data_IF_003054883109
#
_entry.id   IF_003054883109
#
_cell.length_a   1.000
_cell.length_b   1.000
_cell.length_c   1.000
_cell.angle_alpha   90.00
_cell.angle_beta   90.00
_cell.angle_gamma   90.00
#
_symmetry.space_group_name_H-M   'P 1'
#
loop_
_entity.id
_entity.type
_entity.pdbx_description
1 polymer ?
#
# COMPACT_ATOMS: atom_id res chain seq x y z
N UNK A 1 47.58 -26.04 16.11
CA UNK A 1 47.80 -27.41 15.89
C UNK A 1 46.44 -28.32 15.97
N UNK A 2 46.54 -29.40 15.67
CA UNK A 2 45.20 -29.78 14.89
C UNK A 2 44.79 -31.20 16.17
N UNK A 3 43.52 -30.44 16.47
CA UNK A 3 43.09 -32.48 17.11
C UNK A 3 41.71 -31.98 17.55
N UNK A 4 39.94 -31.91 17.81
CA UNK A 4 40.00 -33.75 17.07
C UNK A 4 38.34 -33.42 16.80
N UNK A 5 37.77 -34.32 15.62
CA UNK A 5 37.56 -35.72 15.42
C UNK A 5 36.84 -36.35 14.47
N UNK A 6 36.75 -37.86 14.28
CA UNK A 6 36.12 -38.68 13.31
C UNK A 6 34.33 -38.53 13.84
N UNK A 7 33.55 -39.41 13.27
CA UNK A 7 33.79 -40.52 12.94
C UNK A 7 32.41 -40.48 12.03
N UNK A 8 32.54 -41.25 10.39
CA UNK A 8 31.34 -41.85 9.21
C UNK A 8 29.90 -40.88 9.50
N UNK A 9 29.59 -41.51 8.04
CA UNK A 9 29.54 -42.37 6.37
C UNK A 9 28.93 -40.76 5.52
N UNK A 10 28.75 -41.53 4.61
CA UNK A 10 29.55 -42.52 3.44
C UNK A 10 29.44 -42.25 2.37
N UNK A 11 29.97 -42.67 0.83
CA UNK A 11 29.99 -42.52 -0.36
C UNK A 11 28.71 -42.71 -1.48
N UNK A 12 28.61 -42.42 -2.20
CA UNK A 12 29.44 -42.52 -3.81
C UNK A 12 28.90 -41.54 -4.99
N UNK A 13 30.15 -40.68 -5.53
CA UNK A 13 29.79 -40.16 -6.70
C UNK A 13 30.30 -41.05 -7.54
N UNK A 14 29.62 -40.96 -8.66
CA UNK A 14 30.11 -41.74 -10.19
C UNK A 14 29.57 -40.65 -11.10
N UNK A 15 30.68 -40.40 -12.23
CA UNK A 15 30.68 -39.32 -13.66
C UNK A 15 30.05 -40.46 -15.06
N UNK A 16 29.90 -39.65 -15.81
CA UNK A 16 29.13 -39.55 -17.03
C UNK A 16 30.41 -41.05 -17.75
N UNK A 17 29.77 -41.88 -18.20
CA UNK A 17 29.71 -42.37 -19.39
C UNK A 17 28.70 -43.69 -19.76
N UNK A 18 27.74 -43.65 -20.77
CA UNK A 18 27.07 -44.66 -21.74
C UNK A 18 26.19 -44.70 -22.33
N UNK A 19 26.68 -45.45 -23.74
CA UNK A 19 25.31 -45.88 -24.55
C UNK A 19 24.45 -44.54 -25.37
N UNK A 20 25.50 -44.08 -25.95
CA UNK A 20 25.13 -43.76 -27.70
C UNK A 20 24.89 -44.59 -29.00
N UNK A 21 24.16 -45.62 -28.49
CA UNK A 21 24.89 -46.69 -29.63
C UNK A 21 23.25 -47.35 -29.69
N UNK A 22 22.36 -47.17 -30.22
CA UNK A 22 21.14 -48.27 -31.48
C UNK A 22 20.35 -47.57 -32.10
N UNK A 23 20.98 -47.48 -33.28
CA UNK A 23 20.28 -46.95 -34.72
C UNK A 23 20.58 -47.40 -36.11
N UNK A 24 20.10 -48.61 -36.13
CA UNK A 24 20.33 -49.17 -37.31
C UNK A 24 19.50 -50.31 -37.50
N UNK A 25 18.49 -50.63 -38.56
CA UNK A 25 17.22 -51.94 -38.94
C UNK A 25 16.23 -52.09 -37.96
N UNK A 26 15.03 -51.54 -38.46
CA UNK A 26 14.51 -52.49 -39.28
C UNK A 26 13.57 -51.89 -40.29
N UNK A 27 13.54 -52.24 -41.59
CA UNK A 27 12.98 -51.39 -42.71
C UNK A 27 12.72 -52.37 -43.70
N UNK A 28 11.66 -51.68 -44.42
CA UNK A 28 10.74 -52.93 -44.70
C UNK A 28 9.61 -54.13 -43.81
N UNK A 29 8.88 -54.02 -44.56
CA UNK A 29 7.85 -53.89 -45.97
C UNK A 29 6.44 -53.11 -45.82
N UNK A 30 5.68 -52.63 -46.87
CA UNK A 30 4.49 -52.63 -47.44
C UNK A 30 3.89 -51.14 -46.73
N UNK A 31 3.42 -50.60 -48.08
CA UNK A 31 2.46 -49.08 -48.03
C UNK A 31 0.77 -49.19 -47.42
N UNK A 32 0.44 -48.08 -46.51
CA UNK A 32 -0.69 -48.08 -45.92
C UNK A 32 -0.75 -46.46 -45.69
N UNK A 33 -1.10 -46.03 -46.05
CA UNK A 33 -1.69 -44.20 -45.16
C UNK A 33 -3.02 -44.70 -44.13
N UNK A 34 -1.90 -43.85 -43.12
CA UNK A 34 -2.79 -43.22 -41.47
C UNK A 34 -2.14 -42.12 -41.43
N UNK A 35 -3.19 -41.52 -40.82
CA UNK A 35 -2.92 -39.98 -40.19
C UNK A 35 -2.78 -40.18 -38.37
N UNK A 36 -1.56 -40.04 -37.84
CA UNK A 36 -0.46 -39.79 -36.69
C UNK A 36 -0.93 -38.46 -36.04
N UNK A 37 -2.49 -38.17 -35.61
CA UNK A 37 -2.49 -37.70 -34.34
C UNK A 37 -1.56 -38.32 -33.31
N UNK A 38 -0.90 -38.06 -32.53
CA UNK A 38 -0.22 -38.62 -31.00
C UNK A 38 -0.79 -37.47 -30.49
N UNK A 39 -1.84 -37.53 -29.50
CA UNK A 39 -2.24 -36.82 -28.37
C UNK A 39 -0.84 -38.03 -27.04
N UNK A 40 -0.44 -36.60 -27.17
CA UNK A 40 0.37 -36.77 -25.64
C UNK A 40 -0.37 -37.04 -24.56
N UNK A 41 -0.34 -37.64 -23.57
CA UNK A 41 -1.00 -37.08 -22.27
C UNK A 41 -0.35 -35.81 -21.69
N UNK A 42 -1.04 -34.71 -21.82
CA UNK A 42 -1.04 -33.35 -21.25
C UNK A 42 -1.26 -33.72 -19.52
N UNK A 43 -0.69 -34.02 -18.46
CA UNK A 43 -0.28 -34.13 -17.67
C UNK A 43 -0.82 -32.53 -17.19
N UNK A 44 -2.25 -32.40 -17.17
CA UNK A 44 -2.83 -31.51 -16.37
C UNK A 44 -2.67 -31.53 -15.10
N UNK A 45 -1.33 -30.87 -14.36
CA UNK A 45 -0.59 -30.89 -13.16
C UNK A 45 -1.80 -29.62 -12.53
N UNK A 46 -2.79 -29.63 -12.18
CA UNK A 46 -3.80 -28.82 -11.58
C UNK A 46 -3.31 -28.59 -10.45
N UNK A 47 -2.81 -27.39 -9.97
CA UNK A 47 -2.16 -26.87 -8.62
C UNK A 47 -3.75 -26.79 -8.02
N UNK A 48 -4.19 -26.83 -7.16
CA UNK A 48 -5.07 -26.59 -5.99
C UNK A 48 -4.92 -25.28 -5.44
N UNK A 49 -3.96 -24.29 -6.01
CA UNK A 49 -4.49 -22.88 -5.43
C UNK A 49 -5.38 -21.67 -5.63
N UNK A 50 -6.05 -21.54 -4.41
CA UNK A 50 -7.02 -20.73 -4.33
C UNK A 50 -6.74 -19.51 -4.70
N UNK A 51 -6.95 -19.28 -6.27
CA UNK A 51 -6.71 -17.82 -6.90
C UNK A 51 -7.67 -16.66 -6.89
N UNK A 52 -8.14 -15.76 -6.07
CA UNK A 52 -8.76 -14.51 -5.91
C UNK A 52 -8.27 -13.19 -6.97
N UNK A 53 -8.97 -12.99 -8.13
CA UNK A 53 -9.33 -11.67 -8.19
C UNK A 53 -9.69 -10.48 -6.94
N UNK A 54 -9.14 -9.25 -7.05
CA UNK A 54 -9.51 -8.35 -6.37
C UNK A 54 -9.33 -7.21 -7.16
N UNK A 55 -10.13 -5.76 -7.29
CA UNK A 55 -9.45 -4.60 -7.96
C UNK A 55 -8.65 -3.92 -8.01
N UNK A 56 -7.85 -3.40 -8.15
CA UNK A 56 -6.75 -2.43 -7.95
C UNK A 56 -6.61 -1.97 -6.85
N UNK A 57 -5.50 -2.20 -5.88
CA UNK A 57 -5.72 -1.18 -4.59
C UNK A 57 -5.16 0.02 -4.63
N UNK A 58 -5.50 0.61 -3.67
CA UNK A 58 -4.71 2.10 -3.54
C UNK A 58 -4.29 2.17 -1.69
N UNK A 59 -2.79 2.94 -1.92
CA UNK A 59 -1.95 3.06 -0.72
C UNK A 59 -2.24 4.50 -1.12
N UNK A 60 -2.49 5.14 0.29
CA UNK A 60 -3.11 6.48 -0.03
C UNK A 60 -1.78 7.48 1.38
N UNK A 61 -1.31 6.61 1.48
CA UNK A 61 0.05 7.61 2.40
C UNK A 61 1.66 6.82 1.78
N UNK A 62 2.31 7.41 0.90
CA UNK A 62 3.52 6.73 0.21
C UNK A 62 4.74 8.07 0.47
N UNK A 63 5.86 7.78 1.10
CA UNK A 63 7.03 8.51 0.84
C UNK A 63 8.14 7.65 -0.24
N UNK A 64 7.96 8.27 -1.55
CA UNK A 64 8.98 8.01 -3.08
C UNK A 64 10.22 9.01 -3.27
N UNK A 65 10.34 9.72 -2.03
CA UNK A 65 11.76 10.61 -2.01
C UNK A 65 12.19 11.24 -2.73
N UNK A 66 11.99 10.93 -4.10
CA UNK A 66 12.01 11.85 -5.31
C UNK A 66 11.15 13.24 -5.45
N UNK A 67 11.55 14.35 -5.37
CA UNK A 67 13.34 14.75 -5.79
C UNK A 67 13.77 14.56 -4.38
N UNK A 68 15.15 14.26 -4.49
CA UNK A 68 16.06 14.95 -3.17
C UNK A 68 16.81 13.72 -2.68
N UNK A 69 15.84 12.69 -2.67
CA UNK A 69 16.06 11.25 -1.39
C UNK A 69 16.25 9.89 -2.69
N UNK A 70 16.79 10.07 -3.86
CA UNK A 70 16.85 9.10 -4.93
C UNK A 70 17.32 7.77 -4.47
N UNK A 71 18.41 7.93 -3.57
CA UNK A 71 18.96 6.81 -3.00
C UNK A 71 18.17 6.22 -2.03
N UNK A 72 17.56 6.64 -1.46
CA UNK A 72 16.25 5.86 -0.57
C UNK A 72 15.40 5.35 -0.98
N UNK A 73 14.25 5.99 -1.91
CA UNK A 73 13.80 5.52 -3.29
C UNK A 73 13.33 6.52 -4.03
N UNK A 74 12.80 5.92 -5.55
CA UNK A 74 12.73 7.16 -6.54
C UNK A 74 11.20 6.43 -6.75
N UNK A 75 10.61 7.29 -7.89
CA UNK A 75 9.53 6.49 -8.54
C UNK A 75 9.26 5.09 -9.38
N UNK A 76 10.32 5.16 -9.54
CA UNK A 76 10.98 3.91 -10.24
C UNK A 76 10.25 2.81 -9.19
N UNK A 77 11.56 2.80 -8.75
CA UNK A 77 11.17 1.84 -7.38
C UNK A 77 10.33 1.44 -6.56
N UNK A 78 9.76 2.58 -5.99
CA UNK A 78 8.37 2.80 -5.08
C UNK A 78 7.50 2.36 -6.13
N UNK A 79 7.26 2.67 -6.96
CA UNK A 79 5.92 2.19 -7.89
C UNK A 79 6.26 0.86 -8.35
N UNK A 80 7.49 0.53 -8.53
CA UNK A 80 7.37 -0.81 -8.36
C UNK A 80 7.29 -2.01 -7.31
N UNK A 81 7.31 -1.52 -6.20
CA UNK A 81 7.25 -1.91 -5.18
C UNK A 81 6.20 -1.77 -4.61
N UNK A 82 4.90 -1.01 -4.79
CA UNK A 82 3.57 -0.73 -4.74
C UNK A 82 3.05 -2.09 -5.77
N UNK A 83 3.55 -2.37 -7.25
CA UNK A 83 2.71 -3.20 -8.09
C UNK A 83 3.04 -4.64 -7.26
N UNK A 84 4.59 -4.95 -6.78
CA UNK A 84 4.59 -6.01 -6.31
C UNK A 84 3.69 -6.63 -4.70
N UNK A 85 3.52 -5.44 -3.89
CA UNK A 85 2.26 -5.24 -3.03
C UNK A 85 1.16 -5.12 -3.41
N UNK A 86 0.71 -5.40 -4.94
CA UNK A 86 -1.14 -5.42 -5.25
C UNK A 86 -1.42 -3.97 -5.11
N UNK A 87 -0.65 -3.17 -5.01
CA UNK A 87 -1.09 -1.75 -4.84
C UNK A 87 -0.71 -1.19 -6.38
N UNK A 88 -2.38 -0.47 -7.07
CA UNK A 88 -2.17 0.07 -8.63
C UNK A 88 -2.73 1.17 -8.13
N UNK A 89 -2.47 2.07 -7.69
CA UNK A 89 -2.51 3.55 -6.82
C UNK A 89 -1.80 3.75 -5.68
N UNK A 90 -1.04 5.08 -5.56
CA UNK A 90 -0.33 5.36 -4.78
C UNK A 90 -0.71 7.32 -4.15
N UNK A 91 -0.79 8.00 -3.07
CA UNK A 91 -0.82 9.11 -2.72
C UNK A 91 0.71 9.65 -2.58
N UNK A 92 1.79 9.92 -2.97
CA UNK A 92 2.52 10.74 -2.80
C UNK A 92 2.48 11.90 -1.69
N UNK A 93 3.36 11.74 -0.64
CA UNK A 93 3.23 12.81 0.47
C UNK A 93 4.57 13.71 0.15
N UNK A 94 4.32 15.06 0.49
CA UNK A 94 4.87 16.52 0.33
C UNK A 94 6.52 16.29 0.82
N UNK A 95 6.91 15.79 1.83
CA UNK A 95 8.39 15.95 2.44
C UNK A 95 9.33 15.44 1.63
N UNK A 96 9.37 15.69 0.83
CA UNK A 96 10.96 15.49 -0.86
C UNK A 96 11.77 16.36 -0.34
N UNK A 97 13.00 16.70 -1.09
CA UNK A 97 13.90 17.53 -0.78
C UNK A 97 13.96 18.42 -2.77
N UNK A 98 13.33 19.14 -3.13
CA UNK A 98 12.68 20.50 -1.92
C UNK A 98 11.19 19.90 -1.61
N UNK A 99 10.62 19.83 -0.52
CA UNK A 99 9.66 19.48 -0.44
C UNK A 99 8.34 20.16 -1.36
N UNK A 100 7.11 19.81 -1.67
CA UNK A 100 6.02 19.90 -2.60
C UNK A 100 5.09 21.37 -1.75
N UNK A 101 5.49 22.47 -1.83
CA UNK A 101 4.74 23.34 -0.88
C UNK A 101 4.23 24.52 -1.77
N UNK A 102 4.33 24.39 -3.07
CA UNK A 102 4.36 25.90 -3.63
C UNK A 102 3.66 24.81 -5.61
N UNK A 103 3.87 26.05 -6.28
CA UNK A 103 3.46 25.64 -7.68
C UNK A 103 4.81 25.28 -8.30
N UNK A 104 6.07 25.24 -8.05
CA UNK A 104 7.16 24.83 -8.77
C UNK A 104 7.97 23.68 -8.46
N UNK A 105 7.29 23.92 -6.82
CA UNK A 105 7.58 22.16 -6.57
C UNK A 105 6.90 21.08 -7.11
N UNK A 106 5.80 21.52 -6.76
CA UNK A 106 4.66 20.56 -7.68
C UNK A 106 5.26 20.27 -9.21
N UNK A 107 5.20 21.26 -9.79
CA UNK A 107 5.30 20.94 -11.56
C UNK A 107 6.98 20.32 -11.53
N UNK A 108 7.99 20.60 -10.73
CA UNK A 108 9.00 19.63 -10.98
C UNK A 108 8.74 18.10 -10.53
N UNK A 109 8.12 17.72 -9.53
CA UNK A 109 7.63 16.52 -8.76
C UNK A 109 6.34 15.55 -9.98
N UNK A 110 6.21 16.43 -10.60
CA UNK A 110 5.20 15.84 -11.36
C UNK A 110 5.77 15.80 -12.79
N UNK A 111 7.08 16.20 -12.98
CA UNK A 111 8.05 16.09 -14.38
C UNK A 111 8.43 15.23 -14.10
N UNK A 112 9.12 14.74 -12.64
CA UNK A 112 9.93 13.56 -12.80
C UNK A 112 8.91 12.26 -12.72
N UNK A 113 8.21 12.56 -11.94
CA UNK A 113 7.20 11.22 -12.00
C UNK A 113 6.42 10.58 -13.11
N UNK A 114 5.92 11.70 -14.30
CA UNK A 114 5.56 11.44 -15.07
C UNK A 114 6.44 10.52 -16.36
N UNK A 115 7.68 10.88 -16.18
CA UNK A 115 9.09 10.03 -16.89
C UNK A 115 9.01 8.66 -16.16
N UNK A 116 8.72 8.33 -14.74
CA UNK A 116 9.58 6.97 -14.03
C UNK A 116 8.07 6.20 -13.53
N UNK A 117 7.00 6.60 -12.78
CA UNK A 117 6.05 6.17 -12.57
C UNK A 117 5.58 5.19 -13.16
N UNK A 118 5.35 3.56 -12.39
CA UNK A 118 4.79 2.70 -13.01
C UNK A 118 3.40 2.12 -12.77
N UNK A 119 3.07 2.46 -11.73
CA UNK A 119 1.50 2.56 -11.16
C UNK A 119 0.84 3.84 -11.35
N UNK A 120 -0.27 3.79 -11.20
CA UNK A 120 -0.56 5.43 -11.28
C UNK A 120 -0.87 6.26 -9.79
N UNK A 121 -0.77 6.96 -9.99
CA UNK A 121 -0.07 8.19 -8.75
C UNK A 121 -0.92 9.69 -8.62
N UNK A 122 -1.21 10.28 -7.49
CA UNK A 122 -1.33 11.37 -7.17
C UNK A 122 -0.53 12.20 -5.80
N UNK A 123 -0.63 13.09 -5.93
CA UNK A 123 0.04 14.29 -5.21
C UNK A 123 -0.92 15.09 -4.01
N UNK A 124 -0.06 14.94 -2.77
CA UNK A 124 -0.31 15.81 -1.56
C UNK A 124 0.35 16.92 -1.77
N UNK A 125 -0.52 18.33 -1.55
CA UNK A 125 0.51 19.66 -1.01
C UNK A 125 0.87 19.42 0.72
N UNK A 126 2.19 20.29 0.47
CA UNK A 126 2.81 20.42 2.15
C UNK A 126 1.94 21.58 2.95
N UNK A 127 1.67 21.70 3.69
CA UNK A 127 0.95 22.88 4.37
C UNK A 127 2.61 23.36 5.46
N UNK A 128 2.76 24.76 5.13
CA UNK A 128 3.62 25.68 5.84
C UNK A 128 3.30 26.73 7.03
N UNK A 129 4.15 26.99 7.38
CA UNK A 129 3.13 28.65 8.40
C UNK A 129 3.50 29.76 7.23
N UNK A 130 3.28 29.89 5.80
CA UNK A 130 3.71 31.01 4.81
C UNK A 130 2.99 30.64 4.02
N UNK A 131 2.26 29.32 3.37
CA UNK A 131 1.66 28.95 2.44
C UNK A 131 0.06 29.20 2.03
N UNK A 132 -0.16 29.15 3.61
CA UNK A 132 -1.96 28.93 3.49
C UNK A 132 -2.95 29.93 2.68
N UNK A 133 -2.47 30.89 2.21
CA UNK A 133 -3.11 32.21 0.92
C UNK A 133 -2.63 31.27 -0.63
N UNK A 134 -1.24 31.09 -0.62
CA UNK A 134 -0.88 30.28 -2.18
C UNK A 134 -1.41 28.86 -2.57
N UNK A 135 -2.13 28.01 -1.49
CA UNK A 135 -1.86 26.42 -1.84
C UNK A 135 -3.90 26.41 -2.65
N UNK A 136 -4.66 27.43 -1.79
CA UNK A 136 -6.29 26.98 -2.74
C UNK A 136 -6.18 27.28 -4.48
N UNK A 137 -4.86 28.42 -4.81
CA UNK A 137 -5.14 28.46 -6.43
C UNK A 137 -4.43 27.12 -7.06
N UNK A 138 -3.67 26.67 -6.45
CA UNK A 138 -2.90 25.70 -6.64
C UNK A 138 -3.53 23.80 -6.64
N UNK A 139 -4.48 23.77 -5.73
CA UNK A 139 -5.67 22.93 -5.37
C UNK A 139 -6.66 22.72 -6.58
N UNK A 140 -7.27 23.94 -7.02
CA UNK A 140 -8.23 23.76 -8.37
C UNK A 140 -7.37 23.95 -9.30
N UNK A 141 -6.18 24.09 -9.78
CA UNK A 141 -6.18 24.03 -10.93
C UNK A 141 -6.48 22.97 -12.10
N UNK A 142 -5.96 23.37 -13.25
CA UNK A 142 -6.41 22.10 -14.16
C UNK A 142 -5.89 20.87 -13.65
N UNK A 143 -5.15 20.65 -12.81
CA UNK A 143 -4.54 19.29 -12.41
C UNK A 143 -4.38 19.27 -11.22
N UNK A 144 -5.94 18.88 -10.02
CA UNK A 144 -6.35 19.27 -8.67
C UNK A 144 -5.22 18.10 -7.99
N UNK A 145 -4.70 18.31 -7.01
CA UNK A 145 -4.03 17.37 -6.57
C UNK A 145 -5.38 17.22 -5.07
N UNK A 146 -4.36 15.53 -4.68
CA UNK A 146 -5.44 14.80 -3.78
C UNK A 146 -5.93 15.52 -2.51
N UNK A 147 -5.09 16.46 -2.04
CA UNK A 147 -5.12 17.15 -0.50
C UNK A 147 -4.39 17.70 -0.01
N UNK A 148 -4.76 18.68 1.24
CA UNK A 148 -3.36 19.20 2.18
C UNK A 148 -3.01 18.05 3.07
N UNK A 149 -1.37 17.63 3.09
CA UNK A 149 -1.01 17.23 4.55
C UNK A 149 -0.38 18.42 4.90
N UNK A 150 -0.32 18.05 6.66
CA UNK A 150 0.15 18.95 7.80
C UNK A 150 0.76 17.82 8.67
N UNK A 151 1.78 18.35 9.01
CA UNK A 151 2.77 17.75 9.68
C UNK A 151 2.55 18.39 11.36
N UNK A 152 1.47 17.47 12.13
CA UNK A 152 1.62 18.83 13.18
C UNK A 152 2.75 18.35 14.55
N UNK A 153 3.05 17.29 14.51
CA UNK A 153 4.59 16.80 15.29
C UNK A 153 5.85 16.47 14.82
N UNK A 154 6.70 16.25 15.15
CA UNK A 154 8.10 15.73 14.70
C UNK A 154 7.97 14.77 14.07
N UNK A 155 8.43 14.81 12.52
CA UNK A 155 8.51 13.93 11.55
C UNK A 155 10.18 13.80 10.78
N UNK A 156 10.14 13.48 9.77
CA UNK A 156 11.40 13.78 8.45
C UNK A 156 10.80 14.39 7.97
N UNK A 157 11.67 15.39 7.60
CA UNK A 157 11.41 17.24 6.73
C UNK A 157 11.64 17.82 7.66
N UNK A 158 11.65 19.44 6.98
CA UNK A 158 11.49 20.63 7.58
C UNK A 158 10.06 21.14 7.52
N UNK A 159 8.84 20.46 7.47
CA UNK A 159 7.08 20.65 7.20
C UNK A 159 6.47 20.91 8.58
N UNK A 160 7.04 20.60 9.72
CA UNK A 160 6.59 20.49 11.08
C UNK A 160 6.03 21.69 11.34
N UNK A 161 4.56 22.15 11.51
CA UNK A 161 4.01 23.09 12.20
C UNK A 161 3.38 23.01 13.55
N UNK A 162 4.30 23.18 14.19
CA UNK A 162 3.90 23.80 15.84
C UNK A 162 3.32 25.01 16.72
N UNK A 163 2.99 25.94 15.82
CA UNK A 163 1.73 26.48 15.95
C UNK A 163 0.68 26.56 15.64
N UNK A 164 -0.72 26.78 16.52
CA UNK A 164 -2.03 26.33 16.27
C UNK A 164 -2.32 27.17 15.52
N UNK A 165 -1.74 27.97 15.77
CA UNK A 165 -2.42 29.67 14.50
C UNK A 165 -2.29 29.11 12.95
N UNK A 166 -0.68 28.65 12.54
CA UNK A 166 -0.46 28.11 11.42
C UNK A 166 -1.67 26.89 10.75
N UNK A 167 -2.11 26.15 11.77
CA UNK A 167 -3.06 25.61 11.48
C UNK A 167 -4.43 26.05 11.13
N UNK A 168 -5.10 26.84 12.25
CA UNK A 168 -5.85 27.63 11.86
C UNK A 168 -6.16 28.01 10.25
N UNK A 169 -4.93 28.82 10.32
CA UNK A 169 -5.22 29.51 8.74
C UNK A 169 -5.01 28.51 7.61
N UNK A 170 -4.50 27.09 7.50
CA UNK A 170 -4.75 26.92 6.62
C UNK A 170 -6.16 26.03 6.40
N UNK A 171 -6.83 25.63 8.08
CA UNK A 171 -7.77 25.09 7.52
C UNK A 171 -9.34 26.30 7.02
N UNK A 172 -9.02 27.39 6.89
CA UNK A 172 -9.52 29.03 6.87
C UNK A 172 -9.66 28.96 5.28
N UNK A 173 -8.37 28.75 4.63
CA UNK A 173 -7.77 28.70 3.39
C UNK A 173 -8.50 27.80 2.18
N UNK A 174 -7.74 26.84 2.57
CA UNK A 174 -8.01 25.52 2.09
C UNK A 174 -9.43 24.98 1.21
N UNK A 175 -9.62 24.65 0.19
CA UNK A 175 -10.81 24.48 -0.40
C UNK A 175 -11.34 23.13 0.54
N UNK A 176 -12.90 23.63 0.88
CA UNK A 176 -13.74 22.90 1.88
C UNK A 176 -13.85 21.53 1.38
N UNK A 177 -14.14 21.23 0.00
CA UNK A 177 -14.38 20.18 -0.80
C UNK A 177 -13.02 19.05 -0.99
N UNK A 178 -11.51 19.90 -0.64
CA UNK A 178 -11.22 18.66 -0.59
C UNK A 178 -10.46 18.33 0.80
N UNK A 179 -9.60 16.97 0.71
CA UNK A 179 -9.29 16.16 1.79
C UNK A 179 -8.28 17.10 2.70
N UNK A 180 -8.27 17.38 4.09
CA UNK A 180 -6.91 17.46 4.87
C UNK A 180 -6.45 16.45 5.34
N UNK A 181 -5.74 16.07 5.04
CA UNK A 181 -4.66 14.83 6.17
C UNK A 181 -3.68 15.12 7.21
N UNK A 182 -3.38 14.78 8.40
CA UNK A 182 -2.76 15.26 9.54
C UNK A 182 -1.61 14.20 10.13
N UNK A 183 -0.26 13.99 9.77
CA UNK A 183 0.54 13.16 11.06
C UNK A 183 0.01 14.48 12.63
N UNK A 184 -1.15 13.64 13.30
CA UNK A 184 -1.37 13.95 14.40
C UNK A 184 -1.17 12.55 15.56
N UNK A 185 -0.82 12.76 16.39
CA UNK A 185 0.12 12.26 17.95
C UNK A 185 -0.60 12.21 19.18
N UNK A 186 -1.29 11.38 20.11
CA UNK A 186 -1.75 11.71 20.78
C UNK A 186 -3.06 12.73 21.08
N UNK A 187 -2.38 13.75 22.35
CA UNK A 187 -3.16 15.11 22.32
C UNK A 187 -3.57 15.63 20.76
N UNK A 188 -2.42 15.98 20.20
CA UNK A 188 -2.47 16.94 18.62
C UNK A 188 -3.78 15.91 17.51
N UNK A 189 -4.07 14.81 17.77
CA UNK A 189 -5.37 14.16 17.18
C UNK A 189 -6.54 14.33 17.81
N UNK A 190 -6.68 14.51 18.95
CA UNK A 190 -7.81 15.58 19.75
C UNK A 190 -8.01 17.13 19.25
N UNK A 191 -7.07 18.09 19.37
CA UNK A 191 -6.69 19.36 18.94
C UNK A 191 -7.04 19.30 17.18
N UNK A 192 -6.82 18.97 16.35
CA UNK A 192 -6.86 19.14 14.84
C UNK A 192 -8.62 18.59 14.33
N UNK A 193 -9.26 17.06 15.40
CA UNK A 193 -10.28 16.69 15.26
C UNK A 193 -11.22 18.57 15.90
N UNK A 194 -10.56 18.79 16.49
CA UNK A 194 -11.58 20.00 17.43
C UNK A 194 -11.56 21.31 16.33
N UNK A 195 -10.53 21.29 15.68
CA UNK A 195 -10.04 22.88 14.55
C UNK A 195 -11.10 22.46 13.47
N UNK A 196 -10.99 20.79 12.90
CA UNK A 196 -11.89 20.30 11.76
C UNK A 196 -13.55 20.26 12.22
N UNK A 197 -14.23 20.40 13.32
CA UNK A 197 -15.42 20.49 14.02
C UNK A 197 -14.99 22.06 13.78
N UNK A 198 -14.80 22.95 14.07
CA UNK A 198 -14.55 24.27 14.27
C UNK A 198 -15.33 25.10 12.73
N UNK A 199 -14.21 24.57 11.98
CA UNK A 199 -14.65 24.82 10.27
C UNK A 199 -15.51 24.03 9.70
N UNK A 200 -16.50 23.23 10.22
CA UNK A 200 -17.30 22.62 9.92
C UNK A 200 -17.03 21.31 8.64
N UNK A 201 -15.44 20.90 8.42
CA UNK A 201 -15.17 20.14 7.30
C UNK A 201 -14.92 19.15 7.84
N UNK A 202 -14.13 18.21 7.08
CA UNK A 202 -13.58 16.83 7.27
C UNK A 202 -12.44 17.02 7.22
N UNK A 203 -11.44 16.12 8.40
CA UNK A 203 -10.19 15.75 8.57
C UNK A 203 -9.86 14.04 8.46
N UNK A 204 -8.68 14.01 8.24
CA UNK A 204 -8.19 12.25 7.83
C UNK A 204 -7.01 12.31 8.94
N UNK A 205 -7.21 11.71 9.83
CA UNK A 205 -5.86 11.15 10.68
C UNK A 205 -4.81 10.22 10.56
N UNK A 206 -3.53 10.23 9.71
CA UNK A 206 -2.72 9.45 9.42
C UNK A 206 -2.50 8.41 10.52
N UNK A 207 -2.16 7.49 10.23
CA UNK A 207 -1.13 6.32 10.82
C UNK A 207 -1.58 6.25 12.15
N UNK A 208 -2.54 5.91 12.51
CA UNK A 208 -3.05 5.77 13.81
C UNK A 208 -2.46 4.63 14.65
N UNK A 209 -2.11 4.77 15.92
CA UNK A 209 -0.95 3.99 16.56
C UNK A 209 -1.34 3.56 17.96
N UNK A 210 -1.81 4.57 18.34
CA UNK A 210 -2.56 4.32 20.21
C UNK A 210 -4.00 4.41 20.55
N UNK A 211 -4.21 3.18 21.69
CA UNK A 211 -5.50 3.11 22.36
C UNK A 211 -6.26 4.56 22.34
N UNK A 212 -5.56 5.47 22.67
CA UNK A 212 -5.94 7.14 23.05
C UNK A 212 -6.39 7.26 22.00
N UNK A 213 -5.70 7.36 20.62
CA UNK A 213 -6.14 8.43 19.32
C UNK A 213 -7.49 7.35 18.94
N UNK A 214 -7.64 6.14 18.72
CA UNK A 214 -8.22 5.26 17.99
C UNK A 214 -9.73 5.66 19.01
N UNK A 215 -9.57 5.46 20.44
CA UNK A 215 -11.09 6.12 20.83
C UNK A 215 -11.31 7.40 21.07
N UNK A 216 -10.37 8.43 20.73
CA UNK A 216 -10.86 9.91 20.74
C UNK A 216 -11.32 10.26 18.95
N UNK A 217 -11.28 8.92 18.63
CA UNK A 217 -11.56 8.91 17.10
C UNK A 217 -12.76 8.44 16.99
N UNK A 218 -13.17 7.21 17.61
CA UNK A 218 -13.94 6.38 17.78
C UNK A 218 -15.17 7.55 18.47
N UNK A 219 -14.74 8.37 19.42
CA UNK A 219 -16.15 9.23 20.26
C UNK A 219 -16.51 10.32 19.31
N UNK A 220 -15.32 10.49 18.42
CA UNK A 220 -15.97 12.00 17.54
C UNK A 220 -16.25 11.58 16.61
N UNK A 221 -16.36 10.17 16.06
CA UNK A 221 -17.44 9.52 14.91
C UNK A 221 -18.88 9.37 15.81
N UNK A 222 -18.70 9.05 16.93
CA UNK A 222 -20.31 8.43 17.44
C UNK A 222 -20.87 9.76 18.00
N UNK A 223 -20.10 11.00 17.98
CA UNK A 223 -20.97 12.32 17.67
C UNK A 223 -21.07 13.02 16.70
N UNK A 224 -20.79 12.22 15.25
CA UNK A 224 -21.25 13.15 14.08
C UNK A 224 -20.14 13.62 13.44
N UNK A 225 -18.92 13.57 14.13
CA UNK A 225 -17.90 14.19 13.43
C UNK A 225 -17.55 14.16 11.99
N UNK A 226 -17.04 15.01 11.73
CA UNK A 226 -16.44 14.62 9.72
C UNK A 226 -14.77 13.89 9.92
N UNK A 227 -14.54 12.61 10.89
CA UNK A 227 -13.40 12.73 10.90
C UNK A 227 -13.20 11.25 10.41
N UNK A 228 -12.26 11.14 9.74
CA UNK A 228 -11.93 9.50 9.16
C UNK A 228 -10.16 9.16 9.46
N UNK A 229 -10.07 8.19 9.82
CA UNK A 229 -8.75 7.49 9.84
C UNK A 229 -7.48 6.17 9.12
N UNK A 230 -6.63 6.27 9.12
CA UNK A 230 -5.57 5.18 8.51
C UNK A 230 -5.19 4.61 9.34
N UNK A 231 -4.75 2.97 9.68
CA UNK A 231 -3.53 2.15 10.44
C UNK A 231 -2.63 1.51 9.41
N UNK A 232 -1.45 1.99 9.62
CA UNK A 232 -0.36 0.85 8.97
C UNK A 232 -0.25 -0.21 9.54
N UNK A 233 0.55 -1.00 8.86
CA UNK A 233 0.63 -2.43 8.94
C UNK A 233 1.11 -2.80 10.45
N UNK A 234 2.54 -2.04 10.49
CA UNK A 234 3.45 -1.80 11.21
C UNK A 234 3.09 -1.48 12.72
N UNK A 235 1.82 -0.98 13.21
CA UNK A 235 1.06 -0.43 14.43
C UNK A 235 0.64 -1.81 14.16
N UNK A 236 -0.25 -2.54 13.63
CA UNK A 236 -1.20 -3.57 13.95
C UNK A 236 -0.31 -5.28 13.93
N UNK A 237 1.44 -5.55 13.17
CA UNK A 237 1.96 -6.34 13.00
C UNK A 237 3.41 -6.41 14.14
N UNK A 238 3.58 -4.93 14.62
CA UNK A 238 4.68 -4.78 15.29
C UNK A 238 4.56 -4.15 16.97
N UNK A 239 4.89 -3.78 18.07
CA UNK A 239 5.13 -3.33 19.32
C UNK A 239 6.56 -2.88 19.57
N UNK A 240 6.53 -2.60 20.49
CA UNK A 240 7.72 -2.59 21.21
C UNK A 240 8.40 -3.54 21.78
N UNK A 241 7.72 -4.45 21.96
CA UNK A 241 8.15 -5.82 22.23
C UNK A 241 9.11 -6.31 20.91
N UNK A 242 9.11 -6.21 19.93
CA UNK A 242 9.33 -5.99 18.50
C UNK A 242 10.80 -5.52 18.29
N UNK A 243 11.21 -4.81 19.59
CA UNK A 243 12.42 -3.40 19.10
C UNK A 243 13.60 -4.03 18.83
N UNK A 244 13.75 -5.09 20.26
CA UNK A 244 14.69 -6.08 20.27
C UNK A 244 15.19 -6.82 19.57
N UNK A 245 14.28 -7.40 18.84
CA UNK A 245 14.42 -8.23 17.37
C UNK A 245 14.66 -7.41 15.69
N UNK A 246 13.92 -6.75 15.64
CA UNK A 246 14.39 -4.98 14.82
C UNK A 246 15.85 -4.72 15.05
N UNK A 247 15.69 -4.54 16.23
CA UNK A 247 17.22 -3.43 16.27
C UNK A 247 16.86 -2.00 16.83
N UNK A 248 17.75 -1.41 18.13
CA UNK A 248 17.19 -0.08 17.94
C UNK A 248 16.89 1.16 17.23
N UNK A 249 17.97 0.94 16.35
CA UNK A 249 17.96 1.68 15.47
C UNK A 249 17.33 1.49 14.07
N UNK A 250 17.34 0.76 13.72
CA UNK A 250 16.30 0.44 12.80
C UNK A 250 14.38 0.46 12.68
N UNK A 251 14.46 0.60 14.43
CA UNK A 251 12.97 0.31 14.85
C UNK A 251 12.69 1.60 15.24
N UNK A 252 13.32 2.64 14.98
CA UNK A 252 12.74 4.14 14.68
C UNK A 252 11.77 4.31 13.60
N UNK A 253 10.30 4.61 14.45
CA UNK A 253 9.65 5.18 13.48
C UNK A 253 8.33 6.02 14.31
N UNK A 254 7.40 6.94 13.47
CA UNK A 254 6.51 8.12 13.21
C UNK A 254 5.64 7.56 12.86
N UNK A 255 3.99 7.60 13.89
CA UNK A 255 4.49 7.26 14.97
C UNK A 255 4.87 5.92 15.75
N UNK A 256 5.51 5.96 17.08
CA UNK A 256 6.81 5.25 17.26
C UNK A 256 6.13 3.35 17.29
N UNK A 257 6.55 2.46 17.94
CA UNK A 257 6.22 1.46 17.93
C UNK A 257 5.76 1.31 19.08
N UNK A 258 4.57 1.18 19.57
CA UNK A 258 3.50 1.20 20.97
C UNK A 258 3.64 -0.39 21.53
N UNK A 259 2.82 0.07 22.87
CA UNK A 259 2.57 -1.10 23.35
C UNK A 259 2.03 -2.31 23.50
N UNK A 260 2.22 -3.80 23.44
CA UNK A 260 1.15 -4.70 23.09
C UNK A 260 -0.47 -3.95 22.86
N UNK A 261 -0.58 -3.63 24.12
CA UNK A 261 -2.37 -2.93 24.48
C UNK A 261 -3.09 -2.39 23.66
N UNK A 262 -2.05 -1.40 22.64
CA UNK A 262 -1.98 -0.26 22.04
C UNK A 262 -2.19 -0.72 20.91
N UNK A 263 -1.42 -1.85 19.88
CA UNK A 263 -1.32 -3.12 19.08
C UNK A 263 -2.94 -3.46 19.16
N UNK A 264 -3.23 -4.08 20.25
CA UNK A 264 -4.49 -5.24 20.87
C UNK A 264 -5.80 -4.00 20.45
N UNK A 265 -5.58 -2.56 21.06
CA UNK A 265 -7.07 -1.59 21.06
C UNK A 265 -7.33 -1.39 19.09
N UNK A 266 -5.95 -1.06 18.97
CA UNK A 266 -6.22 -1.42 17.05
C UNK A 266 -7.04 -2.39 16.27
N UNK A 267 -6.67 -3.37 16.84
CA UNK A 267 -7.55 -4.65 16.13
C UNK A 267 -8.68 -4.98 16.71
N UNK A 268 -9.02 -4.15 17.60
CA UNK A 268 -10.17 -4.70 18.47
C UNK A 268 -11.67 -3.30 17.98
N UNK A 269 -10.81 -2.00 17.52
CA UNK A 269 -11.57 -1.77 16.54
C UNK A 269 -11.47 -1.41 15.36
N UNK A 270 -11.34 -2.17 14.47
CA UNK A 270 -11.31 -2.51 13.21
C UNK A 270 -12.40 -1.96 12.39
N UNK A 271 -13.69 -1.51 13.13
CA UNK A 271 -14.99 -1.05 12.28
C UNK A 271 -14.36 0.70 12.24
N UNK A 272 -13.70 1.44 13.42
CA UNK A 272 -13.37 2.53 13.48
C UNK A 272 -12.09 2.86 12.38
N UNK A 273 -11.58 2.15 11.88
CA UNK A 273 -10.66 2.02 10.87
C UNK A 273 -10.90 2.71 9.24
N UNK A 274 -10.65 3.31 8.87
CA UNK A 274 -11.56 3.99 7.46
C UNK A 274 -10.65 3.40 6.76
N UNK A 275 -9.19 3.03 6.56
CA UNK A 275 -8.29 2.57 5.58
C UNK A 275 -7.09 2.33 6.37
N UNK A 276 -6.35 1.32 5.29
CA UNK A 276 -5.06 1.01 5.89
C UNK A 276 -3.78 1.85 4.94
N UNK A 277 -2.82 2.34 5.01
CA UNK A 277 -2.09 2.77 3.76
C UNK A 277 -0.55 2.35 4.78
N UNK A 278 0.06 2.24 3.83
CA UNK A 278 1.77 1.97 4.45
C UNK A 278 2.53 2.84 5.29
N UNK A 279 2.49 3.95 5.14
CA UNK A 279 3.22 5.19 5.71
C UNK A 279 4.87 4.53 4.84
N UNK A 280 5.15 3.83 3.73
CA UNK A 280 5.99 3.30 2.92
C UNK A 280 6.88 4.58 3.17
N UNK A 281 7.81 4.54 4.11
CA UNK A 281 8.72 5.88 4.89
C UNK A 281 10.32 4.89 4.49
N UNK A 282 10.90 4.63 3.03
CA UNK A 282 12.14 4.01 3.07
C UNK A 282 13.37 4.72 3.55
N UNK A 283 13.94 4.48 3.91
CA UNK A 283 15.74 4.76 4.42
C UNK A 283 16.41 3.78 4.40
N UNK A 284 17.37 4.19 3.93
CA UNK A 284 18.82 3.10 3.80
C UNK A 284 19.42 2.95 5.22
N UNK A 285 19.74 1.24 5.33
CA UNK A 285 19.83 0.47 6.51
C UNK A 285 21.34 1.64 7.18
N UNK A 286 22.04 2.19 6.43
CA UNK A 286 23.22 3.14 6.48
C UNK A 286 23.04 4.55 7.05
N UNK A 287 21.95 4.88 7.14
CA UNK A 287 21.10 5.99 7.81
C UNK A 287 20.51 5.57 8.72
N UNK A 288 19.43 5.01 8.99
CA UNK A 288 18.82 4.33 10.53
C UNK A 288 20.16 4.00 11.86
N UNK A 289 20.97 3.79 10.98
CA UNK A 289 22.26 3.51 12.38
C UNK A 289 23.30 4.79 12.60
N UNK A 290 22.61 6.07 11.41
CA UNK A 290 23.66 7.38 11.84
C UNK A 290 22.95 8.53 12.29
N UNK A 291 21.58 8.52 12.38
CA UNK A 291 20.89 9.46 12.22
C UNK A 291 18.97 9.37 12.60
N UNK A 292 18.62 9.99 13.01
CA UNK A 292 17.32 10.17 13.41
C UNK A 292 16.40 10.20 12.05
N UNK A 293 15.98 9.08 11.48
CA UNK A 293 15.30 8.36 10.31
C UNK A 293 14.66 7.69 10.73
N UNK A 294 13.31 7.87 11.44
CA UNK A 294 12.15 7.80 11.61
C UNK A 294 11.30 7.11 10.13
N UNK A 295 10.83 6.10 10.37
CA UNK A 295 10.08 5.28 8.79
C UNK A 295 10.35 3.54 8.68
N UNK A 296 9.56 2.90 7.83
CA UNK A 296 9.65 1.87 7.97
C UNK A 296 9.24 2.02 5.83
N UNK A 297 9.93 1.02 5.17
CA UNK A 297 9.12 0.50 3.76
C UNK A 297 8.38 -0.58 4.22
N UNK A 298 6.58 -0.63 3.52
CA UNK A 298 6.01 -1.36 3.73
C UNK A 298 4.95 -1.70 2.21
N UNK A 299 5.31 -1.41 1.33
CA UNK A 299 4.42 -1.31 0.11
C UNK A 299 4.14 -3.31 -0.27
N UNK A 300 5.79 -3.57 -0.59
CA UNK A 300 5.59 -4.91 -0.77
C UNK A 300 4.96 -5.85 0.32
N UNK A 301 5.11 -5.45 1.70
CA UNK A 301 4.76 -6.47 2.90
C UNK A 301 3.25 -6.10 3.02
N UNK A 302 2.64 -4.87 2.87
CA UNK A 302 1.18 -5.03 3.93
C UNK A 302 0.46 -5.95 2.93
N UNK A 303 -0.09 -6.67 1.93
CA UNK A 303 -1.05 -7.20 1.33
C UNK A 303 -0.57 -8.42 1.97
N UNK A 304 0.44 -9.33 2.06
CA UNK A 304 0.81 -10.81 2.47
C UNK A 304 1.07 -10.72 3.95
N UNK A 305 0.85 -9.18 5.11
CA UNK A 305 0.69 -9.38 6.13
C UNK A 305 -1.11 -9.63 6.34
N UNK A 306 -1.72 -8.50 5.79
CA UNK A 306 -3.15 -8.47 5.99
C UNK A 306 -3.88 -10.23 5.64
N UNK A 307 -3.66 -10.58 4.34
CA UNK A 307 -4.38 -11.84 4.03
C UNK A 307 -3.54 -12.99 5.36
N UNK A 308 -2.26 -12.85 5.12
CA UNK A 308 -1.80 -13.28 6.70
C UNK A 308 -3.24 -13.77 8.14
N UNK A 309 -3.21 -12.19 8.35
CA UNK A 309 -4.42 -12.25 9.18
C UNK A 309 -5.92 -12.31 9.11
N UNK A 310 -6.24 -13.01 7.33
CA UNK A 310 -7.28 -13.06 6.96
C UNK A 310 -7.60 -14.57 7.24
N UNK A 311 -6.23 -15.20 6.80
CA UNK A 311 -5.99 -16.80 7.55
C UNK A 311 -6.13 -17.04 9.24
N UNK A 312 -5.98 -16.25 9.83
CA UNK A 312 -6.32 -16.01 11.25
C UNK A 312 -7.21 -15.38 12.14
N UNK A 313 -8.09 -15.47 10.92
CA UNK A 313 -9.60 -14.91 11.56
C UNK A 313 -9.87 -13.46 11.79
N UNK A 314 -8.56 -12.34 11.78
CA UNK A 314 -8.44 -11.15 12.60
C UNK A 314 -9.41 -9.69 11.70
N UNK A 315 -9.39 -10.37 10.52
CA UNK A 315 -10.46 -9.36 9.56
C UNK A 315 -10.62 -10.46 8.34
N UNK A 316 -11.88 -9.54 7.38
CA UNK A 316 -12.14 -10.60 6.52
C UNK A 316 -11.14 -9.90 5.50
N UNK A 317 -11.70 -10.12 4.12
CA UNK A 317 -11.03 -9.73 2.93
C UNK A 317 -12.16 -8.63 2.68
N UNK A 318 -13.57 -8.48 2.72
CA UNK A 318 -14.22 -7.37 2.78
C UNK A 318 -13.41 -5.98 3.34
N UNK A 319 -13.15 -6.59 4.40
CA UNK A 319 -12.11 -5.57 5.32
C UNK A 319 -11.05 -5.21 4.68
N UNK A 320 -10.18 -5.56 3.93
CA UNK A 320 -9.42 -5.45 3.00
C UNK A 320 -9.58 -4.68 2.09
N UNK A 321 -10.78 -5.30 1.52
CA UNK A 321 -11.43 -4.13 -0.20
C UNK A 321 -11.68 -2.93 0.48
N UNK A 322 -12.42 -3.24 1.79
CA UNK A 322 -12.94 -2.06 2.37
C UNK A 322 -11.71 -0.58 2.38
N UNK A 323 -10.85 -1.02 3.54
CA UNK A 323 -9.60 0.02 3.60
C UNK A 323 -9.00 0.14 2.93
N UNK A 324 -8.65 -0.37 1.59
CA UNK A 324 -7.18 -0.30 0.75
C UNK A 324 -7.98 -0.29 -0.47
N UNK A 325 -9.32 0.08 -0.85
CA UNK A 325 -10.01 0.43 -1.91
C UNK A 325 -11.14 1.49 -2.33
N UNK A 326 -12.39 0.92 -1.29
CA UNK A 326 -13.55 1.52 -1.50
C UNK A 326 -13.36 2.83 -0.58
N UNK A 327 -13.00 2.31 0.67
CA UNK A 327 -12.50 4.24 2.01
C UNK A 327 -11.84 4.98 0.96
N UNK A 328 -10.24 4.42 0.22
CA UNK A 328 -9.38 5.31 -0.36
C UNK A 328 -10.37 5.93 -1.30
N UNK A 329 -10.76 5.75 -2.15
CA UNK A 329 -11.39 6.09 -3.23
C UNK A 329 -12.99 7.45 -3.01
N UNK A 330 -13.79 6.72 -1.72
CA UNK A 330 -14.58 7.71 -1.04
C UNK A 330 -13.81 9.26 -0.27
N UNK A 331 -12.74 8.39 0.15
CA UNK A 331 -12.22 9.56 1.03
C UNK A 331 -11.65 10.52 0.27
N UNK A 332 -10.89 10.25 -0.58
CA UNK A 332 -9.67 11.03 -1.33
C UNK A 332 -10.83 11.42 -2.94
N UNK A 333 -11.38 11.18 -2.94
CA UNK A 333 -12.50 11.14 -4.37
C UNK A 333 -11.62 10.80 -5.76
N UNK A 334 -11.21 9.39 -5.18
CA UNK A 334 -10.24 8.51 -6.29
C UNK A 334 -11.50 8.03 -7.74
N UNK A 335 -10.64 8.21 -9.26
CA UNK A 335 -11.13 7.61 -10.04
C UNK A 335 -11.34 5.73 -9.92
N UNK A 336 -11.82 5.00 -10.64
CA UNK A 336 -11.84 3.94 -10.94
C UNK A 336 -10.19 3.94 -11.95
N UNK A 337 -9.82 2.83 -12.14
CA UNK A 337 -9.11 2.27 -12.69
C UNK A 337 -9.71 1.20 -13.85
N UNK A 338 -9.94 1.30 -14.76
CA UNK A 338 -10.31 0.45 -15.89
C UNK A 338 -9.36 -0.61 -16.25
N UNK A 339 -9.93 -1.53 -16.22
CA UNK A 339 -8.98 -2.90 -16.80
C UNK A 339 -8.04 -3.15 -15.93
N UNK A 340 -8.29 -2.97 -14.66
CA UNK A 340 -7.06 -2.68 -13.65
C UNK A 340 -7.79 -3.77 -12.28
N UNK A 341 -6.70 -4.91 -12.04
CA UNK A 341 -7.17 -6.19 -11.00
C UNK A 341 -5.80 -6.60 -10.23
N UNK A 342 -5.68 -7.13 -9.63
CA UNK A 342 -4.53 -7.82 -8.85
C UNK A 342 -5.86 -9.60 -8.73
N UNK A 343 -4.35 -10.51 -8.62
CA UNK A 343 -4.32 -12.06 -8.54
C UNK A 343 -3.52 -12.27 -7.37
N UNK A 344 -4.86 -12.85 -6.43
CA UNK A 344 -3.39 -13.23 -5.37
C UNK A 344 -3.80 -14.76 -4.88
N UNK A 345 -3.06 -15.89 -4.69
CA UNK A 345 -2.98 -16.90 -4.50
C UNK A 345 -2.85 -16.88 -2.74
N UNK A 346 -3.82 -17.28 -2.14
CA UNK A 346 -4.27 -17.25 -0.87
C UNK A 346 -3.79 -18.25 0.08
N UNK A 347 -3.28 -19.72 -1.03
CA UNK A 347 -2.70 -20.98 -0.09
C UNK A 347 -1.19 -20.50 0.18
N UNK A 348 -0.61 -19.83 -0.64
CA UNK A 348 1.02 -19.66 -0.82
C UNK A 348 1.12 -19.26 0.30
N UNK A 349 2.33 -19.76 1.04
CA UNK A 349 3.04 -19.61 2.30
C UNK A 349 4.41 -19.99 2.34
N UNK A 350 5.10 -18.21 2.54
CA UNK A 350 6.39 -18.06 2.86
C UNK A 350 7.05 -17.23 3.60
N UNK A 351 8.28 -16.61 3.62
CA UNK A 351 8.71 -15.72 4.80
C UNK A 351 9.23 -14.73 4.06
N UNK A 352 8.77 -13.68 4.66
CA UNK A 352 9.23 -12.44 4.42
C UNK A 352 10.97 -12.61 4.77
N UNK A 353 11.55 -11.94 3.26
CA UNK A 353 13.25 -12.38 3.31
C UNK A 353 13.71 -10.85 4.27
N UNK A 354 15.09 -10.98 4.71
CA UNK A 354 15.52 -9.58 4.88
C UNK A 354 15.60 -8.41 4.18
N UNK A 355 15.49 -8.77 2.52
CA UNK A 355 15.39 -7.37 1.84
C UNK A 355 14.17 -7.52 0.65
N UNK A 356 13.84 -6.73 0.31
CA UNK A 356 12.53 -6.89 -0.69
C UNK A 356 13.16 -6.33 -1.92
N UNK A 357 12.49 -7.17 -3.40
CA UNK A 357 13.29 -6.89 -4.67
C UNK A 357 13.03 -5.57 -4.78
N UNK A 358 12.29 -4.56 -4.72
CA UNK A 358 11.64 -3.38 -4.94
C UNK A 358 12.49 -2.12 -4.28
N UNK A 359 12.02 -1.98 -3.12
CA UNK A 359 12.13 -0.80 -2.44
C UNK A 359 13.88 -0.52 -2.33
N UNK A 360 14.47 0.32 -2.69
CA UNK A 360 15.63 0.81 -2.23
C UNK A 360 16.19 1.03 -0.76
N UNK A 361 15.21 1.01 -0.19
CA UNK A 361 15.66 0.62 1.49
C UNK A 361 16.76 -0.38 1.48
N UNK A 362 16.79 -1.50 1.10
CA UNK A 362 17.20 -3.00 1.02
C UNK A 362 17.07 -3.54 2.73
N UNK A 363 15.96 -3.44 3.25
CA UNK A 363 15.65 -4.00 4.43
C UNK A 363 14.46 -4.28 4.50
N UNK A 364 13.50 -5.01 5.49
CA UNK A 364 12.55 -4.64 5.94
C UNK A 364 11.90 -4.91 7.41
N UNK A 365 11.65 -4.50 8.42
CA UNK A 365 11.28 -4.37 9.76
C UNK A 365 10.48 -5.75 10.17
N UNK A 366 9.58 -6.20 9.11
CA UNK A 366 9.24 -7.89 8.90
C UNK A 366 10.00 -9.38 8.26
N UNK A 367 11.13 -8.91 8.28
CA UNK A 367 12.07 -9.74 8.17
C UNK A 367 11.54 -11.29 8.68
N UNK A 368 11.89 -12.28 8.79
CA UNK A 368 11.84 -13.76 9.43
C UNK A 368 9.95 -13.88 9.32
N UNK A 369 9.84 -13.33 9.58
CA UNK A 369 7.99 -13.43 9.83
C UNK A 369 7.15 -14.44 8.53
N UNK A 370 6.63 -15.30 9.24
CA UNK A 370 6.17 -15.92 8.41
C UNK A 370 4.73 -15.84 7.82
N UNK A 371 4.43 -15.84 6.45
CA UNK A 371 3.17 -15.01 6.12
C UNK A 371 2.88 -15.79 5.14
N UNK A 372 1.20 -15.94 5.38
CA UNK A 372 0.42 -17.12 4.03
C UNK A 372 -0.51 -15.90 3.00
N UNK A 373 -0.67 -16.33 1.65
CA UNK A 373 -0.91 -15.22 0.27
C UNK A 373 -0.08 -14.64 0.32
N UNK A 374 0.01 -14.39 -1.18
CA UNK A 374 1.20 -13.82 -1.89
C UNK A 374 0.25 -12.79 -3.29
N UNK A 375 1.08 -11.91 -3.92
CA UNK A 375 0.65 -11.41 -5.31
C UNK A 375 1.08 -12.12 -6.17
N UNK A 376 0.16 -12.79 -7.48
CA UNK A 376 0.85 -13.38 -8.48
C UNK A 376 0.57 -12.35 -9.45
N UNK A 377 -0.18 -11.90 -9.73
CA UNK A 377 -0.42 -11.08 -11.13
C UNK A 377 -0.93 -9.84 -10.93
N UNK A 378 -0.98 -8.52 -11.32
CA UNK A 378 -0.72 -7.23 -11.70
C UNK A 378 -1.42 -6.89 -12.66
N UNK A 379 -2.46 -6.54 -13.32
CA UNK A 379 -3.02 -5.92 -14.41
C UNK A 379 -3.62 -4.51 -14.22
N UNK A 380 -2.95 -3.55 -15.10
CA UNK A 380 -3.37 -2.05 -14.95
C UNK A 380 -3.54 -1.42 -15.80
N UNK A 381 -5.06 -1.46 -15.95
CA UNK A 381 -5.68 -0.29 -17.54
C UNK A 381 -4.85 -1.60 -18.34
N UNK A 382 -4.97 -2.91 -18.69
CA UNK A 382 -5.41 -3.97 -19.64
C UNK A 382 -3.95 -4.65 -19.40
N UNK A 383 -2.63 -4.13 -19.28
CA UNK A 383 -1.74 -4.43 -19.64
C UNK A 383 -1.29 -5.17 -18.18
N UNK A 384 -0.44 -6.31 -18.36
CA UNK A 384 0.33 -6.95 -16.79
C UNK A 384 1.11 -6.30 -16.79
N UNK A 385 1.31 -5.48 -15.18
CA UNK A 385 1.79 -4.83 -14.59
C UNK A 385 3.19 -5.01 -13.87
N UNK A 386 2.69 -6.89 -13.09
CA UNK A 386 3.86 -7.53 -12.36
C UNK A 386 2.93 -9.06 -12.44
N UNK A 387 3.94 -9.63 -12.56
CA UNK A 387 4.24 -11.15 -12.76
C UNK A 387 4.95 -12.12 -11.73
N UNK A 388 4.68 -12.80 -10.76
CA UNK A 388 5.64 -13.90 -9.67
C UNK A 388 7.04 -13.20 -9.70
N UNK A 389 6.89 -11.73 -8.89
CA UNK A 389 8.44 -11.33 -8.72
C UNK A 389 8.72 -10.06 -9.61
N UNK A 390 8.44 -10.35 -11.12
CA UNK A 390 9.03 -9.37 -11.87
C UNK A 390 7.53 -8.39 -12.61
N UNK A 391 8.29 -6.74 -12.56
CA UNK A 391 7.61 -5.73 -12.76
C UNK A 391 7.46 -5.92 -14.66
N UNK A 392 7.11 -5.98 -15.02
CA UNK A 392 7.10 -5.49 -16.39
C UNK A 392 6.56 -4.28 -16.95
N UNK A 393 5.93 -3.37 -16.76
CA UNK A 393 5.90 -2.47 -17.23
C UNK A 393 6.93 -0.84 -17.20
N UNK A 394 6.75 -0.38 -18.06
CA UNK A 394 8.03 0.23 -18.36
C UNK A 394 7.86 1.44 -17.34
N UNK A 395 9.43 2.29 -16.60
CA UNK A 395 9.19 3.99 -15.99
C UNK A 395 8.20 4.88 -17.14
N UNK A 396 7.31 5.42 -16.62
CA UNK A 396 6.42 6.02 -16.95
C UNK A 396 5.44 5.66 -17.63
N UNK A 397 4.77 4.53 -17.18
CA UNK A 397 4.01 3.90 -17.70
C UNK A 397 2.33 4.75 -16.83
N UNK A 398 2.87 4.88 -15.50
CA UNK A 398 2.27 5.30 -14.32
C UNK A 398 1.50 6.54 -15.13
N UNK A 399 -0.27 7.01 -14.70
CA UNK A 399 -0.79 8.31 -15.04
C UNK A 399 -0.74 8.73 -13.80
N UNK A 400 -0.90 10.40 -13.67
CA UNK A 400 -0.86 11.45 -12.68
C UNK A 400 -2.50 10.97 -12.36
N UNK A 401 -3.47 11.19 -11.24
CA UNK A 401 -4.71 10.81 -11.05
C UNK A 401 -5.30 11.92 -10.77
N UNK A 402 -6.16 12.86 -11.11
CA UNK A 402 -6.67 13.92 -10.57
C UNK A 402 -8.10 13.32 -9.61
N UNK A 403 -8.58 14.00 -8.48
CA UNK A 403 -9.84 13.65 -7.78
C UNK A 403 -11.06 13.79 -8.84
N UNK A 404 -12.13 13.15 -8.81
CA UNK A 404 -13.31 13.42 -9.24
C UNK A 404 -13.86 14.74 -8.49
N UNK A 405 -14.30 15.67 -9.75
CA UNK A 405 -15.23 17.10 -9.61
C UNK A 405 -16.62 16.62 -8.80
N UNK A 406 -17.09 17.43 -8.27
CA UNK A 406 -18.45 17.46 -8.00
C UNK A 406 -19.71 16.52 -8.99
N UNK A 407 -19.32 17.43 -10.18
CA UNK A 407 -20.21 16.62 -11.48
C UNK A 407 -19.72 15.36 -11.62
N UNK A 408 -18.86 15.08 -11.45
CA UNK A 408 -17.95 13.66 -12.03
C UNK A 408 -18.67 12.30 -11.16
N UNK A 409 -18.72 12.98 -9.46
CA UNK A 409 -19.22 12.54 -8.48
C UNK A 409 -20.75 11.55 -8.51
N UNK A 410 -21.72 12.35 -9.46
CA UNK A 410 -22.80 12.34 -9.47
C UNK A 410 -23.28 11.61 -10.99
N UNK A 411 -22.68 11.66 -11.69
CA UNK A 411 -22.29 10.40 -13.11
C UNK A 411 -22.03 9.60 -12.53
N UNK A 412 -21.08 9.48 -12.02
CA UNK A 412 -20.12 8.03 -11.86
C UNK A 412 -20.24 8.15 -10.56
N UNK A 413 -21.75 7.85 -10.10
CA UNK A 413 -21.48 7.44 -8.42
C UNK A 413 -20.69 6.20 -8.37
N UNK A 414 -19.84 5.94 -6.87
CA UNK A 414 -18.56 4.67 -6.81
C UNK A 414 -20.04 3.66 -6.84
N UNK A 415 -20.02 3.37 -7.99
CA UNK A 415 -20.25 1.47 -8.21
C UNK A 415 -19.42 0.65 -7.37
N UNK A 416 -19.89 -0.26 -6.53
CA UNK A 416 -18.84 -1.25 -6.29
C UNK A 416 -19.52 -2.43 -6.96
N UNK A 417 -19.23 -2.42 -8.70
CA UNK A 417 -19.55 -3.29 -9.10
C UNK A 417 -18.06 -3.88 -8.93
N UNK A 418 -18.43 -5.23 -7.61
CA UNK A 418 -17.47 -6.52 -7.68
C UNK A 418 -17.12 -6.83 -8.99
N UNK A 419 -15.97 -6.66 -9.68
CA UNK A 419 -15.13 -6.86 -11.24
C UNK A 419 -15.28 -8.48 -10.69
N UNK A 420 -16.09 -9.12 -11.61
CA UNK A 420 -15.62 -10.35 -11.97
C UNK A 420 -14.55 -11.42 -10.46
N UNK A 421 -15.17 -10.68 -9.20
CA UNK A 421 -14.80 -11.86 -8.34
C UNK A 421 -15.88 -12.95 -8.22
N UNK A 422 -14.36 -14.03 -8.10
CA UNK A 422 -14.87 -15.58 -8.54
C UNK A 422 -16.49 -15.83 -7.24
N UNK A 423 -16.86 -16.36 -8.03
CA UNK A 423 -18.46 -16.75 -7.25
C UNK A 423 -18.16 -17.55 -6.42
N UNK A 424 -16.98 -17.91 -5.85
CA UNK A 424 -16.66 -18.64 -4.41
C UNK A 424 -16.63 -17.59 -3.34
N UNK A 425 -16.03 -16.26 -3.71
CA UNK A 425 -15.68 -15.23 -2.31
C UNK A 425 -16.89 -14.20 -2.87
N UNK A 426 -17.73 -14.14 -3.79
CA UNK A 426 -19.24 -13.61 -3.83
C UNK A 426 -20.08 -14.46 -2.84
N UNK A 427 -20.11 -16.05 -2.36
CA UNK A 427 -20.75 -16.92 -1.73
C UNK A 427 -20.33 -16.12 -0.19
N UNK A 428 -18.69 -16.11 -0.17
CA UNK A 428 -17.82 -16.14 1.35
C UNK A 428 -18.55 -14.78 1.90
N UNK A 429 -18.33 -13.59 0.93
CA UNK A 429 -18.62 -12.14 1.42
C UNK A 429 -20.03 -11.64 1.11
N UNK A 430 -20.99 -12.47 1.09
CA UNK A 430 -22.14 -12.16 1.11
C UNK A 430 -22.37 -10.44 0.48
N UNK A 431 -21.79 -10.14 -0.76
CA UNK A 431 -21.78 -8.80 -1.47
C UNK A 431 -23.18 -8.43 -1.56
N UNK A 432 -24.42 -9.38 -2.10
CA UNK A 432 -25.93 -8.71 -2.43
C UNK A 432 -26.12 -7.33 -1.26
N UNK A 433 -25.81 -7.51 0.19
CA UNK A 433 -26.42 -6.54 1.14
C UNK A 433 -26.02 -5.17 0.99
N UNK A 434 -25.12 -5.00 -0.21
CA UNK A 434 -24.36 -3.47 -0.48
C UNK A 434 -25.05 -2.68 -1.17
N UNK A 435 -25.92 -2.95 -2.38
CA UNK A 435 -26.80 -2.68 -3.21
C UNK A 435 -28.16 -1.97 -2.22
N UNK A 436 -28.57 -2.54 -0.88
CA UNK A 436 -29.58 -2.02 -0.49
C UNK A 436 -29.16 -1.07 0.26
N UNK A 437 -28.08 -1.47 1.37
CA UNK A 437 -28.12 -0.56 2.64
C UNK A 437 -27.51 0.87 2.59
N UNK A 438 -27.03 0.86 1.46
CA UNK A 438 -26.56 2.69 1.02
C UNK A 438 -28.23 3.78 0.45
N UNK A 439 -29.33 2.64 0.50
CA UNK A 439 -30.24 3.60 0.27
C UNK A 439 -30.83 4.40 1.04
N UNK A 440 -30.04 4.16 2.77
CA UNK A 440 -30.74 4.62 3.87
C UNK A 440 -29.50 5.13 4.59
N UNK A 441 -28.07 5.13 4.26
CA UNK A 441 -27.28 5.92 4.86
C UNK A 441 -26.89 7.20 4.38
N UNK A 442 -27.77 8.35 5.29
CA UNK A 442 -27.40 9.43 5.25
C UNK A 442 -26.45 10.13 6.00
N UNK A 443 -25.51 9.39 5.33
CA UNK A 443 -23.96 10.40 5.52
C UNK A 443 -24.38 11.90 4.71
N UNK A 444 -24.07 12.64 5.23
CA UNK A 444 -23.82 14.13 4.39
C UNK A 444 -22.53 13.80 3.50
N UNK A 445 -22.91 14.22 2.73
CA UNK A 445 -21.55 14.55 1.72
C UNK A 445 -20.77 15.69 2.11
N UNK A 446 -19.07 14.92 2.09
CA UNK A 446 -18.00 15.51 2.96
C UNK A 446 -18.09 16.91 2.67
#
# INVERSE_FOLDING_TARGET
MKRTGLVHSNNNNVNHADFAENAKKEEKDSEGSVTANRDMPVHDCLTARKIIRLPGLIDVHVHLREPGGEEKEDFISGTSAALAGGITMVCAMPNTDPAIVDGDTLNQVRTLAKSKAKCDYTFFLGATPSNAELLPSLAKSQNPVVGLKMYLNQTFGTLTMSNFDDWIKQFEHWPKDLPIVAHAEGRDTAAIIMVASKYQRSVHICHVARAEEIFMIKAAKEEGKKVTCEVCPHHLFLSEEDVTYIGESKSSVKPPLVKKSDQQALWANLDVIDCFATDHAPHLLSHKHKQFCPGFPGLETILPLLLTAVHEKKLSLKDILTKLYINPRRIFNLPDQPDTYIEIDLDETWIIPESLPYTKADWTPFAGRKVKGKVRRVVLRGEVAFIDGQVLVPPGFGNEICPLTEVDRIKEPIRITVPEICADVIQELKLNDLCESDKNSKFPFV
#
